data_IF_632090224272
#
_entry.id   IF_632090224272
#
_cell.length_a   1.000
_cell.length_b   1.000
_cell.length_c   1.000
_cell.angle_alpha   90.00
_cell.angle_beta   90.00
_cell.angle_gamma   90.00
#
_symmetry.space_group_name_H-M   'P 1'
#
loop_
_entity.id
_entity.type
_entity.pdbx_description
1 polymer ?
#
# COMPACT_ATOMS: atom_id res chain seq x y z
N UNK A 1 26.05 -19.31 46.71
CA UNK A 1 24.65 -19.68 45.78
C UNK A 1 24.11 -19.26 45.45
N UNK A 2 22.99 -18.14 46.31
CA UNK A 2 21.93 -17.51 46.28
C UNK A 2 21.39 -16.49 45.90
N UNK A 3 22.20 -15.78 45.34
CA UNK A 3 22.42 -14.52 44.48
C UNK A 3 22.66 -14.24 43.11
N UNK A 4 22.28 -15.71 42.40
CA UNK A 4 23.19 -15.45 41.29
C UNK A 4 21.55 -15.69 40.29
N UNK A 5 20.86 -16.74 41.15
CA UNK A 5 19.60 -17.42 40.71
C UNK A 5 18.61 -15.96 41.18
N UNK A 6 18.54 -15.07 41.79
CA UNK A 6 17.65 -13.45 41.87
C UNK A 6 17.71 -12.76 40.51
N UNK A 7 19.03 -12.93 40.35
CA UNK A 7 19.38 -11.94 39.19
C UNK A 7 18.20 -12.44 37.48
N UNK A 8 18.53 -13.87 37.74
CA UNK A 8 17.99 -14.87 35.91
C UNK A 8 16.28 -14.33 36.68
N UNK A 9 15.73 -14.53 37.60
CA UNK A 9 14.48 -13.93 37.70
C UNK A 9 13.72 -12.70 37.44
N UNK A 10 15.28 -11.65 37.59
CA UNK A 10 14.34 -10.31 37.28
C UNK A 10 14.83 -10.21 35.76
N UNK A 11 15.17 -10.82 35.58
CA UNK A 11 15.63 -10.79 33.89
C UNK A 11 14.39 -11.30 33.01
N UNK A 12 14.11 -12.36 33.65
CA UNK A 12 13.14 -13.51 33.03
C UNK A 12 11.52 -12.50 33.27
N UNK A 13 10.85 -11.88 34.49
CA UNK A 13 10.23 -10.86 34.53
C UNK A 13 10.14 -9.69 33.44
N UNK A 14 11.45 -8.92 33.58
CA UNK A 14 11.68 -8.00 32.09
C UNK A 14 11.43 -8.22 31.21
N UNK A 15 11.67 -9.74 30.72
CA UNK A 15 11.49 -10.69 29.27
C UNK A 15 10.16 -10.75 29.17
N UNK A 16 9.38 -11.00 30.06
CA UNK A 16 8.08 -11.39 30.21
C UNK A 16 7.24 -10.08 29.71
N UNK A 17 7.72 -9.00 30.63
CA UNK A 17 6.79 -7.67 30.48
C UNK A 17 6.84 -6.81 28.95
N UNK A 18 8.20 -7.28 28.57
CA UNK A 18 8.51 -6.99 27.24
C UNK A 18 7.94 -7.53 26.12
N UNK A 19 7.34 -8.87 26.04
CA UNK A 19 6.36 -9.62 25.52
C UNK A 19 5.10 -8.79 25.64
N UNK A 20 4.82 -7.59 25.50
CA UNK A 20 3.78 -6.95 25.45
C UNK A 20 3.05 -7.22 24.13
N UNK A 21 1.48 -7.93 24.31
CA UNK A 21 0.80 -9.02 22.98
C UNK A 21 0.86 -8.05 21.78
N UNK A 22 1.49 -8.73 21.18
CA UNK A 22 2.03 -8.01 19.64
C UNK A 22 0.93 -8.88 18.86
N UNK A 23 0.28 -7.77 18.49
CA UNK A 23 -1.12 -8.12 18.13
C UNK A 23 -0.43 -8.65 16.39
N UNK A 24 -0.58 -9.80 15.97
CA UNK A 24 -0.49 -10.61 14.62
C UNK A 24 -0.39 -9.48 13.41
N UNK A 25 0.67 -9.60 13.00
CA UNK A 25 1.02 -8.64 11.90
C UNK A 25 0.59 -9.57 10.36
N UNK A 26 -0.04 -10.43 10.74
CA UNK A 26 -0.39 -11.77 9.75
C UNK A 26 -1.59 -12.45 9.82
N UNK A 27 -2.76 -12.11 9.72
CA UNK A 27 -3.89 -12.92 9.46
C UNK A 27 -4.40 -13.90 8.64
N UNK A 28 -4.26 -14.46 8.37
CA UNK A 28 -4.46 -15.31 6.86
C UNK A 28 -5.72 -16.33 6.78
N UNK A 29 -6.69 -15.78 6.95
CA UNK A 29 -7.61 -16.80 6.97
C UNK A 29 -8.09 -17.43 5.63
N UNK A 30 -8.18 -16.84 4.83
CA UNK A 30 -8.19 -17.20 3.35
C UNK A 30 -6.80 -18.18 2.79
N UNK A 31 -6.13 -18.43 3.11
CA UNK A 31 -4.75 -19.20 3.14
C UNK A 31 -4.36 -18.84 1.27
N UNK A 32 -4.28 -17.64 1.08
CA UNK A 32 -3.79 -17.00 -0.13
C UNK A 32 -2.56 -16.35 0.00
N UNK A 33 -1.82 -15.80 1.08
CA UNK A 33 -0.62 -15.46 1.35
C UNK A 33 0.86 -15.89 1.15
N UNK A 34 1.66 -15.98 0.04
CA UNK A 34 2.69 -16.71 0.20
C UNK A 34 3.62 -16.71 0.96
N UNK A 35 4.95 -17.50 0.80
CA UNK A 35 6.05 -17.15 1.79
C UNK A 35 6.88 -16.35 1.80
N UNK A 36 7.17 -15.81 0.05
CA UNK A 36 7.87 -14.45 0.56
C UNK A 36 6.57 -13.32 0.91
N UNK A 37 5.24 -12.97 1.13
CA UNK A 37 4.51 -11.80 1.15
C UNK A 37 4.75 -12.00 2.52
N UNK A 38 4.36 -13.35 3.30
CA UNK A 38 4.57 -13.54 4.72
C UNK A 38 6.01 -13.20 5.02
N UNK A 39 6.95 -13.52 4.98
CA UNK A 39 8.69 -12.54 4.95
C UNK A 39 8.59 -11.55 5.02
N UNK A 40 8.46 -10.92 3.98
CA UNK A 40 8.25 -9.10 3.98
C UNK A 40 7.62 -8.45 4.84
N UNK A 41 6.30 -9.26 5.02
CA UNK A 41 5.42 -8.06 6.36
C UNK A 41 6.25 -8.59 7.77
N UNK A 42 6.81 -9.44 7.64
CA UNK A 42 7.41 -9.69 8.94
C UNK A 42 8.89 -9.24 9.73
N UNK A 43 9.51 -9.04 8.50
CA UNK A 43 10.61 -8.22 8.70
C UNK A 43 10.48 -6.88 8.53
N UNK A 44 9.46 -6.21 8.08
CA UNK A 44 9.41 -4.81 8.21
C UNK A 44 8.99 -4.65 8.94
N UNK A 45 7.82 -5.33 9.54
CA UNK A 45 7.38 -5.09 11.20
C UNK A 45 8.26 -5.41 12.39
N UNK A 46 9.41 -6.38 12.05
CA UNK A 46 10.16 -6.40 12.83
C UNK A 46 11.30 -5.56 13.18
N UNK A 47 11.61 -5.02 11.91
CA UNK A 47 12.32 -3.49 12.39
C UNK A 47 11.43 -2.36 12.77
N UNK A 48 10.68 -2.47 12.56
CA UNK A 48 9.53 -1.17 13.86
C UNK A 48 9.97 -1.84 14.77
N UNK A 49 10.01 -2.41 15.45
CA UNK A 49 9.92 -2.82 16.50
C UNK A 49 11.18 -2.07 17.37
N UNK A 50 12.23 -1.86 16.87
CA UNK A 50 13.57 -0.83 16.47
C UNK A 50 13.50 -0.02 16.95
N UNK A 51 11.78 1.05 16.32
CA UNK A 51 11.86 2.41 16.22
C UNK A 51 11.54 2.70 17.51
N UNK A 52 11.03 4.18 17.97
CA UNK A 52 10.77 4.99 18.82
C UNK A 52 8.90 4.79 18.69
N UNK A 53 8.74 5.15 17.61
CA UNK A 53 7.15 5.03 17.76
C UNK A 53 6.02 3.63 17.52
N UNK A 54 7.26 2.94 16.65
CA UNK A 54 7.05 1.15 16.70
C UNK A 54 5.67 1.11 15.77
N UNK A 55 5.24 1.53 14.82
CA UNK A 55 4.48 1.48 13.55
C UNK A 55 3.94 -0.26 13.42
N UNK A 56 2.99 -0.20 12.99
CA UNK A 56 3.09 -1.78 12.40
C UNK A 56 1.69 -1.58 11.20
N UNK A 57 1.84 -2.74 10.40
CA UNK A 57 1.33 -2.92 9.30
C UNK A 57 0.62 -4.23 9.29
N UNK A 58 -0.51 -4.53 9.32
CA UNK A 58 -1.09 -5.34 9.31
C UNK A 58 -1.55 -6.27 8.13
N UNK A 59 -1.40 -7.19 7.87
CA UNK A 59 -2.36 -7.81 6.33
C UNK A 59 -3.47 -9.02 6.83
N UNK A 60 -4.24 -8.84 6.83
CA UNK A 60 -6.01 -9.85 7.21
C UNK A 60 -6.25 -10.04 6.03
N UNK A 61 -6.29 -11.39 5.74
CA UNK A 61 -7.00 -12.37 4.15
C UNK A 61 -8.37 -13.14 5.27
N UNK A 62 -9.55 -12.35 4.78
CA UNK A 62 -10.86 -12.91 4.90
C UNK A 62 -12.06 -13.82 4.07
N UNK A 63 -12.51 -14.58 4.03
CA UNK A 63 -13.59 -15.65 3.11
C UNK A 63 -14.56 -14.98 2.85
N UNK A 64 -14.92 -13.65 2.69
CA UNK A 64 -16.06 -12.39 2.32
C UNK A 64 -15.38 -11.28 2.04
N UNK A 65 -16.42 -10.82 1.31
CA UNK A 65 -15.90 -9.37 0.33
C UNK A 65 -16.87 -8.33 0.98
N UNK A 66 -17.56 -8.22 1.81
CA UNK A 66 -18.38 -7.51 2.92
C UNK A 66 -17.76 -7.20 4.30
N UNK A 67 -17.95 -5.97 4.86
CA UNK A 67 -17.71 -5.61 6.24
C UNK A 67 -16.11 -6.39 6.68
N UNK A 68 -15.47 -5.41 5.69
CA UNK A 68 -13.86 -6.09 5.58
C UNK A 68 -12.93 -4.90 7.30
N UNK A 69 -13.88 -4.05 7.62
CA UNK A 69 -13.40 -3.09 8.15
C UNK A 69 -13.06 -4.01 9.69
N UNK A 70 -11.47 -3.84 10.21
CA UNK A 70 -11.05 -4.52 11.28
C UNK A 70 -12.09 -4.15 12.54
N UNK A 71 -11.98 -5.17 13.63
CA UNK A 71 -12.50 -5.40 14.51
C UNK A 71 -11.45 -4.00 15.36
N UNK A 72 -10.26 -3.99 15.48
CA UNK A 72 -9.29 -3.48 16.61
C UNK A 72 -9.17 -1.90 15.91
N UNK A 73 -9.99 -1.67 14.96
CA UNK A 73 -9.47 -0.07 14.03
C UNK A 73 -9.31 0.75 15.09
N UNK A 74 -10.21 0.96 15.70
CA UNK A 74 -10.81 2.27 16.69
C UNK A 74 -9.77 1.98 17.89
N UNK A 75 -9.47 0.59 18.06
CA UNK A 75 -8.28 1.19 19.23
C UNK A 75 -6.65 0.96 18.54
N UNK A 76 -6.67 0.54 18.06
CA UNK A 76 -5.09 0.60 17.38
C UNK A 76 -4.56 1.96 17.58
N UNK A 77 -3.71 2.46 17.32
CA UNK A 77 -2.64 3.52 17.20
C UNK A 77 -1.10 2.95 16.41
N UNK A 78 -1.14 3.96 15.57
CA UNK A 78 0.29 3.75 14.71
C UNK A 78 0.20 2.47 13.87
N UNK A 79 -0.85 2.07 13.10
CA UNK A 79 -1.24 1.06 12.66
C UNK A 79 -2.02 1.10 11.83
N UNK A 80 -1.66 0.21 10.41
CA UNK A 80 -1.95 0.20 9.32
C UNK A 80 -2.60 -1.21 8.92
N UNK A 81 -3.87 -1.37 8.13
CA UNK A 81 -4.32 -2.52 8.28
C UNK A 81 -4.97 -2.65 6.35
N UNK A 82 -4.10 -3.84 5.89
CA UNK A 82 -4.85 -3.79 4.73
C UNK A 82 -5.33 -5.08 5.12
N UNK A 83 -6.73 -5.12 4.28
CA UNK A 83 -7.30 -6.11 4.77
C UNK A 83 -7.92 -6.92 3.01
N UNK A 84 -7.76 -8.19 2.77
CA UNK A 84 -8.12 -8.81 1.87
C UNK A 84 -9.54 -9.83 2.11
N UNK A 85 -10.60 -9.21 1.33
CA UNK A 85 -11.27 -10.36 0.99
C UNK A 85 -11.96 -11.00 -0.22
N UNK A 86 -11.77 -12.34 0.35
CA UNK A 86 -11.92 -13.56 -1.17
C UNK A 86 -13.31 -14.06 -0.88
N UNK A 87 -14.33 -14.37 -1.81
CA UNK A 87 -15.14 -14.97 -2.19
C UNK A 87 -15.38 -15.57 -3.46
N UNK A 88 -14.82 -17.14 -3.94
CA UNK A 88 -14.25 -17.83 -5.07
C UNK A 88 -13.84 -16.99 -5.25
N UNK A 89 -13.76 -16.56 -6.96
CA UNK A 89 -12.59 -16.11 -7.66
C UNK A 89 -12.25 -14.83 -7.59
N UNK A 90 -13.26 -13.86 -6.66
CA UNK A 90 -13.51 -12.56 -6.73
C UNK A 90 -12.60 -12.45 -5.33
N UNK A 91 -11.77 -10.95 -5.55
CA UNK A 91 -10.81 -10.56 -4.54
C UNK A 91 -10.96 -8.48 -4.35
N UNK A 92 -11.29 -8.77 -2.81
CA UNK A 92 -11.23 -6.72 -2.81
C UNK A 92 -10.18 -6.85 -1.57
N UNK A 93 -9.48 -5.42 -1.66
CA UNK A 93 -8.33 -5.57 -1.05
C UNK A 93 -9.00 -3.69 -0.86
N UNK A 94 -8.77 -3.96 0.61
CA UNK A 94 -9.06 -2.35 1.54
C UNK A 94 -8.04 -1.70 2.53
N UNK A 95 -7.96 -0.49 2.48
CA UNK A 95 -5.66 -0.13 3.28
C UNK A 95 -7.12 0.38 4.51
N UNK A 96 -7.42 0.64 5.89
CA UNK A 96 -7.54 0.91 6.77
C UNK A 96 -6.16 1.68 7.41
N UNK A 97 -6.20 2.60 8.18
CA UNK A 97 -5.44 2.99 9.14
C UNK A 97 -5.73 3.74 10.84
N UNK A 98 -5.11 3.53 11.55
CA UNK A 98 -5.43 4.24 12.73
C UNK A 98 -5.47 5.77 13.03
N UNK A 99 -6.12 6.78 13.37
CA UNK A 99 -6.29 7.77 13.96
C UNK A 99 -5.55 9.18 13.31
N UNK A 100 -4.33 8.73 13.85
CA UNK A 100 -2.84 8.90 14.07
C UNK A 100 -2.05 9.05 12.28
N UNK A 101 -2.88 8.17 11.92
CA UNK A 101 -1.64 7.80 10.33
C UNK A 101 -3.16 8.36 9.65
N UNK A 102 -4.20 8.81 9.83
CA UNK A 102 -5.08 9.20 8.71
C UNK A 102 -4.57 10.45 7.47
N UNK A 103 -3.64 11.08 8.13
CA UNK A 103 -2.75 12.16 7.05
C UNK A 103 -1.69 12.01 6.01
N UNK A 104 -1.26 10.37 6.33
CA UNK A 104 -0.37 9.52 5.54
C UNK A 104 -1.34 8.62 4.51
N UNK A 105 -2.70 8.51 5.08
CA UNK A 105 -3.61 7.27 4.55
C UNK A 105 -4.63 7.65 3.81
N UNK A 106 -4.65 8.99 3.46
CA UNK A 106 -6.31 9.56 2.88
C UNK A 106 -6.98 9.22 1.70
N UNK A 107 -8.05 9.37 1.45
CA UNK A 107 -8.38 8.63 0.92
C UNK A 107 -8.58 8.26 -0.92
N UNK A 108 -7.94 9.61 -1.30
CA UNK A 108 -7.11 9.53 -2.53
C UNK A 108 -5.73 9.04 -1.98
N UNK A 109 -4.72 8.83 -1.13
CA UNK A 109 -3.66 8.00 -1.32
C UNK A 109 -4.06 6.44 -1.39
N UNK A 110 -4.42 6.08 -0.54
CA UNK A 110 -5.39 4.63 -0.33
C UNK A 110 -5.86 3.95 -1.77
N UNK A 111 -6.51 5.18 -2.52
CA UNK A 111 -7.13 4.34 -4.03
C UNK A 111 -6.06 4.27 -4.93
N UNK A 112 -5.35 5.55 -4.98
CA UNK A 112 -3.54 5.44 -5.82
C UNK A 112 -3.00 4.03 -5.56
N UNK A 113 -2.69 4.24 -4.30
CA UNK A 113 -1.45 2.70 -3.65
C UNK A 113 -2.79 1.64 -4.58
N UNK A 114 -3.87 1.13 -4.51
CA UNK A 114 -4.91 0.68 -4.74
C UNK A 114 -5.05 0.08 -6.52
N UNK A 115 -4.91 1.11 -6.95
CA UNK A 115 -4.96 1.73 -8.64
C UNK A 115 -4.19 0.91 -9.18
N UNK A 116 -2.33 1.35 -8.27
CA UNK A 116 -1.37 1.41 -9.04
C UNK A 116 -0.91 -0.31 -9.51
N UNK A 117 -1.97 -1.37 -8.90
CA UNK A 117 -1.50 -3.13 -9.22
C UNK A 117 -3.05 -3.60 -9.02
N UNK A 118 -3.93 -2.51 -9.59
CA UNK A 118 -5.33 -3.45 -9.27
C UNK A 118 -5.95 -4.31 -10.51
N UNK A 119 -5.07 -4.65 -11.61
CA UNK A 119 -5.06 -5.84 -12.13
C UNK A 119 -4.57 -7.33 -10.86
N UNK A 120 -3.48 -7.12 -10.82
CA UNK A 120 -2.50 -7.93 -10.01
C UNK A 120 -3.51 -8.27 -8.49
N UNK A 121 -4.28 -7.33 -8.18
CA UNK A 121 -5.15 -7.49 -7.01
C UNK A 121 -6.14 -8.20 -7.19
N UNK A 122 -6.64 -7.99 -8.55
CA UNK A 122 -7.81 -8.45 -8.84
C UNK A 122 -7.70 -10.33 -9.50
N UNK A 123 -6.79 -10.71 -9.87
CA UNK A 123 -6.32 -11.92 -10.03
C UNK A 123 -6.56 -12.81 -9.26
N UNK A 124 -7.11 -13.93 -9.58
CA UNK A 124 -7.37 -15.86 -8.82
C UNK A 124 -6.29 -16.28 -8.45
N UNK A 125 -5.08 -15.96 -9.32
CA UNK A 125 -4.06 -16.46 -9.37
C UNK A 125 -2.85 -15.71 -8.07
N UNK A 126 -2.65 -16.61 -6.72
CA UNK A 126 -1.89 -16.65 -5.86
C UNK A 126 -0.59 -16.30 -5.99
N UNK A 127 0.22 -16.19 -7.11
CA UNK A 127 1.90 -15.94 -7.27
C UNK A 127 0.88 -14.66 -7.86
N UNK A 128 0.17 -14.20 -9.07
CA UNK A 128 -0.12 -12.94 -9.49
C UNK A 128 -0.62 -11.90 -8.42
N UNK A 129 -1.60 -12.74 -7.49
CA UNK A 129 -2.10 -11.42 -6.52
C UNK A 129 -1.11 -11.18 -5.60
N UNK A 130 -0.08 -12.27 -4.82
CA UNK A 130 1.02 -12.22 -4.19
C UNK A 130 2.00 -10.99 -4.41
N UNK A 131 1.85 -10.81 -5.67
CA UNK A 131 3.26 -10.14 -6.27
C UNK A 131 1.90 -8.17 -6.50
N UNK A 132 1.20 -7.68 -6.45
CA UNK A 132 0.32 -7.10 -6.54
C UNK A 132 0.04 -6.06 -5.02
N UNK A 133 0.31 -7.60 -3.63
CA UNK A 133 -0.16 -7.25 -2.43
C UNK A 133 1.15 -7.12 -2.08
N UNK A 134 2.44 -7.55 -2.44
CA UNK A 134 3.92 -7.14 -1.55
C UNK A 134 3.98 -5.49 -2.19
N UNK A 135 3.43 -5.33 -3.45
CA UNK A 135 3.85 -3.93 -3.84
C UNK A 135 3.01 -2.80 -2.68
N UNK A 136 1.24 -2.96 -2.43
CA UNK A 136 0.55 -2.44 -1.54
C UNK A 136 1.38 -2.31 -0.32
N UNK A 137 2.04 -3.61 0.53
CA UNK A 137 2.60 -3.14 1.73
C UNK A 137 3.65 -2.27 1.56
N UNK A 138 4.55 -2.39 0.44
CA UNK A 138 5.46 -1.36 0.09
C UNK A 138 5.51 -0.23 0.42
N UNK A 139 3.76 0.34 -0.19
CA UNK A 139 3.65 1.31 -0.51
C UNK A 139 3.28 1.97 1.01
N UNK A 140 2.25 1.04 1.27
CA UNK A 140 2.14 1.65 3.19
C UNK A 140 3.05 1.69 4.23
N UNK A 141 4.36 0.49 3.66
CA UNK A 141 5.56 0.93 4.51
C UNK A 141 6.15 1.92 3.96
N UNK A 142 6.14 2.74 2.60
CA UNK A 142 6.90 3.92 2.95
C UNK A 142 5.55 4.83 3.19
N UNK A 143 4.67 5.28 3.13
CA UNK A 143 3.54 6.16 3.54
C UNK A 143 3.99 6.03 5.29
N UNK A 144 3.87 5.24 5.77
CA UNK A 144 4.42 5.14 7.27
C UNK A 144 5.58 5.75 7.84
N UNK A 145 6.68 4.84 6.84
CA UNK A 145 8.37 5.66 6.93
C UNK A 145 8.40 7.30 6.35
N UNK A 146 7.54 7.46 5.56
CA UNK A 146 7.72 8.90 5.97
C UNK A 146 6.95 9.93 6.90
N UNK A 147 6.18 9.63 6.95
CA UNK A 147 4.83 9.90 8.64
C UNK A 147 6.13 10.39 9.50
N UNK A 148 7.08 9.01 9.65
CA UNK A 148 7.58 9.08 11.33
C UNK A 148 9.26 9.51 10.81
N UNK A 149 9.44 10.29 9.64
CA UNK A 149 10.81 10.55 8.80
C UNK A 149 11.78 9.23 9.15
N UNK A 150 11.54 8.29 9.18
CA UNK A 150 12.09 7.07 9.09
C UNK A 150 13.54 7.17 7.24
N UNK A 151 14.46 6.63 7.35
CA UNK A 151 15.21 6.66 6.45
C UNK A 151 14.30 5.27 5.34
N UNK A 152 14.13 5.49 4.42
CA UNK A 152 13.57 4.69 3.15
C UNK A 152 14.30 3.52 3.12
N UNK A 153 14.68 2.02 3.01
CA UNK A 153 14.91 0.70 3.05
C UNK A 153 14.40 -0.25 1.62
N UNK A 154 14.90 -1.10 2.15
CA UNK A 154 14.79 -2.39 1.10
C UNK A 154 13.43 -3.01 0.81
N UNK A 155 12.28 -2.53 1.69
CA UNK A 155 11.39 -2.68 1.83
C UNK A 155 10.30 -1.48 1.55
N UNK A 156 10.68 -0.39 1.01
CA UNK A 156 9.79 0.70 0.59
C UNK A 156 10.09 0.75 -0.95
N UNK A 157 9.21 1.31 -1.26
CA UNK A 157 8.99 1.43 -2.95
C UNK A 157 10.09 2.65 -3.27
N UNK A 158 10.90 2.58 -4.45
CA UNK A 158 11.57 3.05 -5.30
C UNK A 158 11.06 4.40 -5.63
N UNK A 159 11.75 5.13 -6.08
CA UNK A 159 11.27 6.83 -6.60
C UNK A 159 10.71 6.57 -7.93
N UNK A 160 10.38 5.66 -8.63
CA UNK A 160 9.74 4.94 -10.01
C UNK A 160 8.74 4.79 -9.34
N UNK A 161 8.51 3.23 -8.06
CA UNK A 161 7.60 2.83 -8.16
C UNK A 161 6.44 4.29 -7.17
N UNK A 162 6.93 5.01 -6.22
CA UNK A 162 6.63 6.38 -5.62
C UNK A 162 5.29 7.08 -6.62
N UNK A 163 6.56 7.90 -7.51
CA UNK A 163 6.32 8.46 -8.80
C UNK A 163 4.76 7.66 -9.21
N UNK A 164 4.70 5.71 -9.48
CA UNK A 164 2.92 5.17 -10.43
C UNK A 164 2.17 5.50 -9.10
N UNK A 165 2.44 5.60 -7.74
CA UNK A 165 1.46 5.98 -7.35
C UNK A 165 0.87 7.66 -7.02
N UNK A 166 1.73 8.11 -7.80
CA UNK A 166 1.39 9.70 -8.04
C UNK A 166 0.98 10.27 -8.36
N UNK A 167 1.46 9.75 -9.65
CA UNK A 167 -0.09 9.55 -10.44
C UNK A 167 0.30 8.59 -11.62
N UNK A 168 -1.27 7.62 -10.95
CA UNK A 168 -1.85 6.19 -11.89
C UNK A 168 -1.59 6.66 -13.31
N UNK A 169 -2.22 7.98 -13.51
CA UNK A 169 -2.09 8.14 -15.15
C UNK A 169 -1.27 8.94 -15.58
N UNK A 170 0.15 8.08 -15.97
CA UNK A 170 0.63 9.21 -16.86
C UNK A 170 0.63 8.46 -18.05
N UNK A 171 0.08 9.17 -19.03
CA UNK A 171 0.24 9.02 -20.18
C UNK A 171 1.50 9.06 -20.45
N UNK A 172 2.42 8.11 -21.09
CA UNK A 172 3.95 8.04 -21.39
C UNK A 172 4.49 9.81 -21.81
N UNK A 173 5.45 10.62 -21.67
CA UNK A 173 5.66 11.65 -22.36
C UNK A 173 5.49 11.45 -24.03
N UNK A 174 5.88 10.53 -24.40
CA UNK A 174 6.06 10.81 -26.34
C UNK A 174 4.34 10.90 -26.65
N UNK A 175 3.30 9.57 -25.60
CA UNK A 175 1.95 9.63 -25.67
C UNK A 175 1.18 11.28 -25.68
N UNK A 176 1.95 12.27 -24.47
CA UNK A 176 1.13 13.21 -23.96
C UNK A 176 1.71 14.68 -25.85
N UNK A 177 2.96 14.04 -26.23
CA UNK A 177 3.24 14.78 -27.10
C UNK A 177 2.87 14.27 -28.56
N UNK A 178 2.92 13.07 -28.48
CA UNK A 178 1.91 12.70 -30.10
C UNK A 178 0.27 13.03 -29.67
N UNK A 179 -0.43 13.28 -28.75
CA UNK A 179 -1.33 13.64 -28.44
C UNK A 179 -1.88 15.42 -28.78
N UNK A 180 -0.52 15.90 -28.45
CA UNK A 180 -0.88 17.38 -28.40
C UNK A 180 -0.58 17.72 -29.95
N UNK A 181 0.55 16.98 -30.78
CA UNK A 181 0.68 17.23 -32.00
C UNK A 181 -0.71 16.91 -33.35
N UNK A 182 -1.10 15.95 -32.71
CA UNK A 182 -3.07 15.51 -33.15
C UNK A 182 -3.78 16.89 -32.87
N UNK A 183 -3.56 17.07 -31.90
CA UNK A 183 -4.70 18.58 -31.96
C UNK A 183 -3.92 19.32 -32.33
N UNK A 184 -3.03 19.56 -32.38
CA UNK A 184 -2.45 20.95 -33.08
C UNK A 184 -2.65 20.79 -34.73
N UNK A 185 -2.71 19.56 -35.10
CA UNK A 185 -2.57 19.87 -36.56
C UNK A 185 -4.86 19.43 -36.93
N UNK A 186 -4.81 19.00 -36.40
CA UNK A 186 -6.63 19.25 -36.63
C UNK A 186 -7.12 20.80 -36.58
N UNK A 187 -6.36 21.38 -35.46
CA UNK A 187 -6.60 23.15 -35.42
C UNK A 187 -6.23 24.18 -36.29
N UNK A 188 -4.94 23.28 -36.86
CA UNK A 188 -4.58 23.97 -38.69
C UNK A 188 -5.18 23.49 -39.45
N UNK A 189 -5.68 22.12 -39.58
CA UNK A 189 -7.00 21.85 -40.51
C UNK A 189 -7.77 22.42 -40.92
N UNK A 190 -8.57 22.62 -39.42
CA UNK A 190 -10.23 23.12 -39.37
C UNK A 190 -9.57 24.80 -39.79
N UNK A 191 -8.98 25.41 -39.01
CA UNK A 191 -8.11 27.25 -39.74
C UNK A 191 -7.80 26.50 -40.87
N UNK A 192 -7.40 26.15 -41.86
CA UNK A 192 -7.26 25.86 -43.35
C UNK A 192 -8.40 26.35 -44.31
N UNK A 193 -9.05 24.79 -44.10
CA UNK A 193 -10.73 24.61 -44.39
C UNK A 193 -11.32 25.66 -44.28
N UNK A 194 -11.58 26.40 -42.77
CA UNK A 194 -12.53 27.83 -42.50
C UNK A 194 -12.29 28.72 -43.06
N UNK A 195 -10.76 29.13 -43.81
CA UNK A 195 -10.79 30.19 -44.69
C UNK A 195 -11.28 30.21 -46.24
N UNK A 196 -11.20 28.80 -46.53
CA UNK A 196 -11.40 28.82 -47.74
C UNK A 196 -12.79 29.33 -48.43
N UNK A 197 -13.46 28.63 -47.39
CA UNK A 197 -15.33 29.17 -47.48
C UNK A 197 -16.24 30.31 -47.61
N UNK A 198 -15.18 31.43 -47.34
CA UNK A 198 -15.51 32.98 -47.05
C UNK A 198 -15.14 33.52 -47.99
N UNK A 199 -14.68 33.04 -49.41
CA UNK A 199 -13.82 33.94 -50.89
C UNK A 199 -15.25 33.49 -52.11
N UNK A 200 -16.18 32.79 -52.09
CA UNK A 200 -17.32 32.49 -52.59
C UNK A 200 -18.87 33.20 -52.38
N UNK A 201 -19.10 34.41 -51.92
CA UNK A 201 -19.32 35.13 -51.63
C UNK A 201 -19.01 36.90 -51.74
N UNK A 202 -18.27 37.43 -53.49
CA UNK A 202 -18.72 38.37 -54.13
C UNK A 202 -18.50 38.71 -55.18
#
# INVERSE_FOLDING_TARGET
>A
MKTRFIWLFGLLAVFMTMTGFVQPNIEDHAHILNKETKTLIKEKNNRYLQTKEQPQITVITVKKLKDLTPKSLNRSKRTVFIVVGQKGKKRDVQIFSSKDLHGAFTADARSNILRAEVDQLRSYNNATFNKGLRFVFRACATKVDQQYQYALDKFDLSQSEQNKISHPHRVALPIALALAFLIMGIIYMLRRFGHHSSNLRK
#
